data_IF_079284868649
#
_entry.id   IF_079284868649
#
_cell.length_a   1.000
_cell.length_b   1.000
_cell.length_c   1.000
_cell.angle_alpha   90.00
_cell.angle_beta   90.00
_cell.angle_gamma   90.00
#
_symmetry.space_group_name_H-M   'P 1'
#
loop_
_entity.id
_entity.type
_entity.pdbx_description
1 polymer ?
#
# COMPACT_ATOMS: atom_id res chain seq x y z
N UNK A 1 -19.67 15.57 35.92
CA UNK A 1 -18.28 15.35 35.32
C UNK A 1 -18.33 14.71 33.92
N UNK A 2 -18.66 15.83 32.78
CA UNK A 2 -18.24 15.13 31.34
C UNK A 2 -16.80 14.74 31.05
N UNK A 3 -17.02 13.18 30.41
CA UNK A 3 -16.31 12.66 29.99
C UNK A 3 -15.91 12.72 28.59
N UNK A 4 -15.77 14.09 28.18
CA UNK A 4 -15.82 14.55 26.49
C UNK A 4 -14.46 13.77 26.40
N UNK A 5 -14.53 12.41 25.70
CA UNK A 5 -14.14 11.65 24.81
C UNK A 5 -13.73 12.33 23.58
N UNK A 6 -12.56 12.71 23.43
CA UNK A 6 -12.39 13.32 22.20
C UNK A 6 -11.84 11.74 21.36
N UNK A 7 -12.86 11.51 20.58
CA UNK A 7 -12.18 10.39 19.81
C UNK A 7 -11.66 10.79 18.46
N UNK A 8 -10.28 10.33 18.69
CA UNK A 8 -9.58 10.58 17.61
C UNK A 8 -9.84 9.69 16.40
N UNK A 9 -10.40 10.21 15.22
CA UNK A 9 -11.09 9.53 14.13
C UNK A 9 -9.61 8.69 13.88
N UNK A 10 -9.46 7.41 13.13
CA UNK A 10 -8.64 6.76 12.37
C UNK A 10 -8.52 7.41 11.20
N UNK A 11 -7.18 7.46 10.80
CA UNK A 11 -7.43 7.69 9.33
C UNK A 11 -7.14 6.90 8.39
N UNK A 12 -6.78 6.90 7.08
CA UNK A 12 -6.36 6.19 5.73
C UNK A 12 -6.35 4.58 6.65
N UNK A 13 -6.80 3.37 5.67
CA UNK A 13 -5.96 2.38 5.67
C UNK A 13 -5.18 1.80 4.71
N UNK A 14 -3.98 1.26 4.74
CA UNK A 14 -3.24 1.45 3.91
C UNK A 14 -2.45 0.03 3.91
N UNK A 15 -1.19 -0.67 3.37
CA UNK A 15 -0.35 -1.49 3.29
C UNK A 15 0.86 -0.97 3.36
N UNK A 16 2.07 -1.65 4.67
CA UNK A 16 3.12 -1.86 4.38
C UNK A 16 3.54 -3.25 3.41
N UNK A 17 4.47 -3.06 2.97
CA UNK A 17 5.46 -4.21 2.41
C UNK A 17 6.12 -4.37 3.63
N UNK A 18 6.15 -5.37 4.27
CA UNK A 18 7.32 -5.80 5.25
C UNK A 18 8.39 -6.90 4.46
N UNK A 19 8.19 -7.54 3.97
CA UNK A 19 9.05 -8.84 3.81
C UNK A 19 8.90 -8.23 2.14
N UNK A 20 10.47 -7.41 1.97
CA UNK A 20 10.65 -7.45 0.50
C UNK A 20 11.32 -7.99 0.01
N UNK A 21 12.46 -8.83 0.83
CA UNK A 21 13.00 -10.12 0.05
C UNK A 21 12.34 -11.12 -0.02
N UNK A 22 10.97 -11.72 0.98
CA UNK A 22 9.87 -12.75 0.09
C UNK A 22 9.89 -12.44 -0.98
N UNK A 23 9.25 -11.25 -1.05
CA UNK A 23 8.43 -10.48 -2.56
C UNK A 23 9.63 -11.16 -3.71
N UNK A 24 10.75 -10.29 -3.58
CA UNK A 24 11.84 -10.67 -4.72
C UNK A 24 12.06 -12.81 -4.61
N UNK A 25 11.75 -13.21 -3.74
CA UNK A 25 11.82 -14.41 -4.03
C UNK A 25 10.81 -14.89 -4.49
N UNK A 26 9.60 -14.70 -4.15
CA UNK A 26 8.05 -15.40 -5.08
C UNK A 26 8.36 -14.80 -6.65
N UNK A 27 8.84 -13.91 -7.05
CA UNK A 27 8.20 -13.51 -7.91
C UNK A 27 9.78 -14.27 -8.48
N UNK A 28 11.03 -14.40 -8.53
CA UNK A 28 11.72 -15.42 -9.28
C UNK A 28 11.56 -16.79 -9.02
N UNK A 29 11.10 -17.75 -7.92
CA UNK A 29 10.72 -18.82 -7.95
C UNK A 29 9.25 -19.04 -8.91
N UNK A 30 8.46 -17.95 -9.16
CA UNK A 30 6.94 -18.27 -9.67
C UNK A 30 7.09 -17.50 -11.32
N UNK A 31 8.30 -17.00 -11.27
CA UNK A 31 8.74 -16.90 -13.09
C UNK A 31 7.78 -14.89 -13.18
N UNK A 32 7.51 -14.35 -11.93
CA UNK A 32 6.98 -12.95 -12.14
C UNK A 32 7.62 -12.12 -12.51
N UNK A 33 7.48 -11.48 -13.61
CA UNK A 33 8.13 -10.38 -14.29
C UNK A 33 7.15 -8.90 -13.16
N UNK A 34 8.00 -8.22 -12.89
CA UNK A 34 7.98 -7.06 -12.51
C UNK A 34 6.55 -6.16 -13.50
N UNK A 35 6.42 -6.16 -14.76
CA UNK A 35 5.16 -5.84 -15.34
C UNK A 35 4.03 -7.06 -15.22
N UNK A 36 4.23 -8.04 -15.24
CA UNK A 36 3.12 -8.84 -14.77
C UNK A 36 2.41 -8.36 -13.37
N UNK A 37 3.27 -8.57 -12.49
CA UNK A 37 3.22 -8.24 -11.16
C UNK A 37 2.31 -6.85 -10.88
N UNK A 38 2.64 -5.68 -11.34
CA UNK A 38 2.42 -4.84 -11.50
C UNK A 38 0.87 -4.63 -12.36
N UNK A 39 0.71 -5.43 -13.47
CA UNK A 39 -0.80 -5.64 -13.85
C UNK A 39 -2.18 -6.04 -12.92
N UNK A 40 -1.31 -7.41 -12.17
CA UNK A 40 -2.21 -7.70 -10.98
C UNK A 40 -2.16 -6.62 -10.22
N UNK A 41 -1.38 -6.29 -9.53
CA UNK A 41 -1.64 -4.85 -8.66
C UNK A 41 -2.35 -3.56 -9.38
N UNK A 42 -3.05 -3.36 -10.16
CA UNK A 42 -3.34 -2.69 -11.15
C UNK A 42 -2.84 -1.34 -11.81
N UNK A 43 -1.92 -1.08 -11.78
CA UNK A 43 -0.82 -0.37 -12.30
C UNK A 43 -0.75 -0.06 -13.24
N UNK A 44 -0.82 1.02 -14.14
CA UNK A 44 -0.54 1.33 -15.50
C UNK A 44 1.10 1.00 -16.03
N UNK A 45 1.76 0.72 -15.04
CA UNK A 45 3.13 1.13 -14.83
C UNK A 45 3.88 0.39 -13.75
N UNK A 46 5.47 -0.35 -14.39
CA UNK A 46 5.96 -0.83 -13.19
C UNK A 46 6.86 0.03 -12.43
N UNK A 47 6.70 0.95 -12.59
CA UNK A 47 7.72 1.93 -11.78
C UNK A 47 7.60 2.13 -10.26
N UNK A 48 6.47 2.00 -9.87
CA UNK A 48 5.69 2.05 -8.43
C UNK A 48 6.08 0.58 -8.07
N UNK A 49 6.05 -0.70 -8.63
CA UNK A 49 6.64 -2.24 -8.40
C UNK A 49 8.10 -1.87 -8.34
N UNK A 50 9.05 -0.87 -9.09
CA UNK A 50 10.39 -0.95 -9.20
C UNK A 50 10.87 -0.20 -8.20
N UNK A 51 9.85 0.84 -7.41
CA UNK A 51 10.18 1.73 -6.49
C UNK A 51 10.21 0.79 -4.67
N UNK A 52 9.36 0.00 -5.01
CA UNK A 52 8.70 -1.14 -3.76
C UNK A 52 9.99 -2.12 -3.73
N UNK A 53 10.60 -2.88 -4.93
CA UNK A 53 11.50 -3.79 -5.09
C UNK A 53 12.84 -2.88 -4.45
N UNK A 54 12.94 -1.97 -4.83
CA UNK A 54 14.48 -0.71 -4.33
C UNK A 54 14.21 -0.29 -3.04
N UNK A 55 12.97 -0.70 -2.31
CA UNK A 55 12.61 0.25 -1.04
C UNK A 55 12.99 1.42 -0.66
N UNK A 56 12.77 2.13 -1.95
CA UNK A 56 12.23 3.62 -2.14
C UNK A 56 11.02 4.35 -1.97
N UNK A 57 10.20 3.19 -1.70
CA UNK A 57 8.69 3.21 -1.19
C UNK A 57 8.38 1.91 -0.20
N UNK A 58 7.44 2.16 0.42
CA UNK A 58 7.15 0.85 1.28
C UNK A 58 5.42 0.42 1.58
N UNK A 59 5.02 1.64 1.35
CA UNK A 59 3.40 1.93 1.35
C UNK A 59 3.22 1.60 -0.29
N UNK A 60 1.46 0.67 0.09
CA UNK A 60 1.04 1.21 -0.84
C UNK A 60 -0.41 0.52 -0.81
N UNK A 61 -1.49 0.52 -1.59
CA UNK A 61 -3.23 0.86 -1.48
C UNK A 61 -3.74 -0.71 -0.85
N UNK A 62 -4.48 -0.75 -0.66
CA UNK A 62 -4.99 -1.96 0.39
C UNK A 62 -5.32 -2.86 -0.91
N UNK A 63 -6.06 -2.56 -1.78
CA UNK A 63 -6.30 -3.40 -3.30
C UNK A 63 -5.16 -3.78 -4.04
N UNK A 64 -4.47 -3.14 -3.82
CA UNK A 64 -2.67 -3.33 -4.72
C UNK A 64 -2.27 -4.62 -4.34
N UNK A 65 -2.06 -4.86 -2.44
CA UNK A 65 -1.27 -5.26 -1.41
C UNK A 65 -2.31 -7.13 -1.99
N UNK A 66 -3.28 -6.96 -1.57
CA UNK A 66 -4.01 -7.84 -1.38
C UNK A 66 -4.09 -8.98 -3.41
N UNK A 67 -4.52 -8.02 -4.49
CA UNK A 67 -4.42 -8.20 -5.73
C UNK A 67 -3.13 -9.19 -5.49
N UNK A 68 -1.82 -8.70 -5.34
CA UNK A 68 -0.45 -8.81 -5.59
C UNK A 68 -0.34 -10.55 -4.54
N UNK A 69 -0.72 -10.25 -3.60
CA UNK A 69 -0.89 -11.81 -2.55
C UNK A 69 -1.82 -12.81 -2.88
N UNK A 70 -2.98 -12.59 -3.51
CA UNK A 70 -3.78 -13.19 -4.53
C UNK A 70 -2.55 -13.67 -6.15
N UNK A 71 -2.56 -12.82 -6.06
CA UNK A 71 -1.58 -13.21 -7.45
C UNK A 71 -0.66 -13.98 -7.40
N UNK A 72 0.06 -13.88 -6.16
CA UNK A 72 1.49 -14.80 -5.93
C UNK A 72 1.10 -16.33 -5.17
N UNK A 73 -0.49 -16.43 -5.13
CA UNK A 73 -1.21 -17.51 -3.84
C UNK A 73 -0.34 -17.41 -2.75
N UNK A 74 0.14 -16.48 -1.88
CA UNK A 74 0.14 -16.51 -0.48
C UNK A 74 -0.48 -15.91 0.26
N UNK A 75 -0.90 -16.00 1.71
CA UNK A 75 -1.53 -15.10 2.36
C UNK A 75 -1.16 -14.07 2.58
N UNK A 76 -1.63 -12.56 2.94
CA UNK A 76 -1.76 -11.38 2.60
C UNK A 76 -0.52 -11.10 3.53
N UNK A 77 -0.59 -11.27 5.04
CA UNK A 77 0.17 -11.10 6.12
C UNK A 77 2.16 -11.77 5.63
N UNK A 78 1.85 -12.75 4.63
CA UNK A 78 3.13 -13.11 4.48
C UNK A 78 4.42 -11.83 3.88
N UNK A 79 3.30 -11.25 3.23
CA UNK A 79 4.15 -9.97 2.55
C UNK A 79 3.77 -8.53 3.02
N UNK A 80 2.30 -8.20 3.56
CA UNK A 80 2.18 -7.23 4.01
C UNK A 80 1.50 -6.83 5.47
N UNK A 81 1.56 -5.76 5.35
CA UNK A 81 0.81 -5.27 7.16
C UNK A 81 -0.16 -4.30 7.13
N UNK A 82 -1.17 -4.33 7.82
CA UNK A 82 -2.48 -3.34 7.61
C UNK A 82 -1.61 -2.35 8.61
N UNK A 83 -1.89 -0.89 8.01
CA UNK A 83 -1.33 0.46 8.67
C UNK A 83 -2.89 0.79 9.05
N UNK A 84 -2.81 1.95 9.66
CA UNK A 84 -4.05 3.05 9.92
C UNK A 84 -3.77 4.60 10.34
N UNK A 85 -3.38 5.27 9.44
CA UNK A 85 -2.68 6.64 9.25
C UNK A 85 -3.86 6.83 11.39
N UNK A 86 -2.43 7.68 11.89
CA UNK A 86 -2.95 8.22 13.18
C UNK A 86 -3.37 9.52 13.11
N UNK A 87 -3.33 10.08 11.82
CA UNK A 87 -3.92 11.48 11.67
C UNK A 87 -4.70 11.77 10.68
N UNK A 88 -5.86 12.16 11.15
CA UNK A 88 -6.93 12.49 10.00
C UNK A 88 -7.40 13.74 9.85
N UNK A 89 -6.30 14.66 10.23
CA UNK A 89 -6.23 15.80 10.55
C UNK A 89 -5.83 16.88 9.13
N UNK A 90 -4.50 16.27 8.42
CA UNK A 90 -3.85 16.93 7.55
C UNK A 90 -3.95 16.60 5.84
N UNK A 91 -4.95 15.88 5.12
CA UNK A 91 -5.60 16.01 3.94
C UNK A 91 -6.59 16.58 3.40
N UNK A 92 -6.99 17.54 4.26
CA UNK A 92 -8.54 18.14 3.88
C UNK A 92 -8.03 19.63 3.32
N UNK A 93 -7.24 19.79 3.18
CA UNK A 93 -6.50 21.48 2.30
C UNK A 93 -6.24 20.94 0.99
N UNK A 94 -6.68 20.66 0.01
CA UNK A 94 -6.06 20.25 -1.48
C UNK A 94 -7.41 20.19 -2.20
N UNK A 95 -8.35 21.01 -1.69
CA UNK A 95 -10.12 21.73 -2.81
C UNK A 95 -10.23 22.59 -2.75
N UNK A 96 -9.71 23.66 -2.68
CA UNK A 96 -10.06 25.06 -4.09
C UNK A 96 -8.88 26.20 -3.75
N UNK A 97 -8.54 26.11 -4.79
CA UNK A 97 -8.11 27.69 -5.70
C UNK A 97 -8.16 27.82 -7.02
N UNK A 98 -9.41 27.87 -7.77
CA UNK A 98 -9.92 28.30 -8.87
C UNK A 98 -9.62 29.80 -9.22
N UNK A 99 -9.14 29.91 -10.20
CA UNK A 99 -8.87 31.62 -10.52
C UNK A 99 -9.20 32.97 -9.97
N UNK A 100 -7.78 32.86 -10.57
CA UNK A 100 -7.69 34.97 -11.09
C UNK A 100 -7.12 34.76 -12.05
#
# INVERSE_FOLDING_TARGET
>A
MSLSSRQASLGEVYMELHDRKRLMRLMIVQEETQRSLSGAAGWRSHSYLGRLLRGEVKTLDTDAALRIAHKLKVPVDDLFVVRVDSNPGELGQKSKSSAA
#
